data_IF_129359347240
#
_entry.id   IF_129359347240
#
_cell.length_a   1.000
_cell.length_b   1.000
_cell.length_c   1.000
_cell.angle_alpha   90.00
_cell.angle_beta   90.00
_cell.angle_gamma   90.00
#
_symmetry.space_group_name_H-M   'P 1'
#
loop_
_entity.id
_entity.type
_entity.pdbx_description
1 polymer ?
#
# COMPACT_ATOMS: atom_id res chain seq x y z
N UNK A 1 -16.27 -2.65 19.51
CA UNK A 1 -15.89 -3.36 19.36
C UNK A 1 -15.65 -4.19 18.96
N UNK A 2 -14.43 -4.61 18.19
CA UNK A 2 -14.41 -5.82 16.89
C UNK A 2 -14.58 -6.90 17.43
N UNK A 3 -15.40 -7.55 17.05
CA UNK A 3 -16.02 -9.01 17.72
C UNK A 3 -14.91 -9.96 16.63
N UNK A 4 -14.30 -10.83 16.75
CA UNK A 4 -13.46 -11.96 16.19
C UNK A 4 -14.01 -13.41 16.30
N UNK A 5 -14.00 -14.28 15.45
CA UNK A 5 -14.07 -15.72 15.51
C UNK A 5 -13.45 -16.34 14.94
N UNK A 6 -12.56 -17.50 15.66
CA UNK A 6 -11.65 -18.21 15.54
C UNK A 6 -12.28 -19.35 15.34
N UNK A 7 -11.85 -20.53 14.47
CA UNK A 7 -12.44 -21.90 14.28
C UNK A 7 -10.84 -22.48 14.19
N UNK A 8 -10.69 -23.46 15.00
CA UNK A 8 -9.58 -24.30 15.29
C UNK A 8 -9.71 -25.66 15.03
N UNK A 9 -9.68 -26.82 14.10
CA UNK A 9 -9.89 -27.94 14.16
C UNK A 9 -8.14 -29.11 13.84
N UNK A 10 -8.71 -29.87 14.71
CA UNK A 10 -7.47 -31.09 14.51
C UNK A 10 -5.74 -30.54 14.93
N UNK A 11 -6.08 -29.95 16.35
CA UNK A 11 -4.55 -29.55 16.75
C UNK A 11 -4.24 -29.75 18.08
N UNK A 12 -3.38 -30.39 18.28
CA UNK A 12 -2.94 -31.32 19.17
C UNK A 12 -4.09 -32.33 19.78
N UNK A 13 -4.36 -31.79 21.44
CA UNK A 13 -5.32 -32.04 21.87
C UNK A 13 -7.04 -31.44 21.72
N UNK A 14 -6.71 -30.89 20.52
CA UNK A 14 -8.29 -30.12 20.32
C UNK A 14 -8.88 -30.52 18.65
N UNK A 15 -9.55 -31.50 19.01
CA UNK A 15 -10.68 -31.94 17.88
C UNK A 15 -11.12 -30.88 16.81
N UNK A 16 -11.68 -29.89 17.62
CA UNK A 16 -12.65 -28.74 17.18
C UNK A 16 -12.42 -27.71 18.22
N UNK A 17 -12.48 -26.12 18.15
CA UNK A 17 -12.49 -25.02 18.53
C UNK A 17 -13.32 -23.84 18.23
N UNK A 18 -14.69 -23.45 18.19
CA UNK A 18 -14.79 -21.99 17.91
C UNK A 18 -14.79 -21.70 18.90
N UNK A 19 -14.41 -20.04 18.66
CA UNK A 19 -13.79 -19.15 19.59
C UNK A 19 -14.58 -17.78 19.57
N UNK A 20 -15.30 -17.25 20.00
CA UNK A 20 -15.56 -15.92 20.02
C UNK A 20 -14.66 -14.79 20.68
N UNK A 21 -14.41 -13.88 20.12
CA UNK A 21 -13.49 -12.67 21.35
C UNK A 21 -14.11 -11.46 21.16
N UNK A 22 -14.98 -11.09 22.60
CA UNK A 22 -15.85 -9.71 22.25
C UNK A 22 -15.33 -9.32 23.74
N UNK A 23 -13.98 -8.66 24.11
CA UNK A 23 -13.84 -7.65 25.01
C UNK A 23 -12.97 -9.39 25.69
N UNK A 24 -12.96 -9.10 27.08
CA UNK A 24 -12.40 -10.34 28.48
C UNK A 24 -12.80 -11.33 27.85
N UNK A 25 -11.99 -12.69 27.35
CA UNK A 25 -12.44 -14.12 27.10
C UNK A 25 -11.42 -14.96 28.17
N UNK A 26 -12.40 -15.81 28.85
CA UNK A 26 -11.82 -16.80 29.83
C UNK A 26 -11.81 -18.34 29.80
N UNK A 27 -10.85 -18.58 29.48
CA UNK A 27 -10.86 -20.16 29.18
C UNK A 27 -10.46 -21.15 30.55
N UNK A 28 -11.36 -21.67 30.85
CA UNK A 28 -11.45 -22.73 31.85
C UNK A 28 -11.61 -24.01 31.37
N UNK A 29 -11.18 -25.44 32.20
CA UNK A 29 -11.67 -26.18 31.70
C UNK A 29 -10.12 -27.55 32.81
N UNK A 30 -10.20 -29.01 32.54
CA UNK A 30 -9.07 -29.76 32.85
C UNK A 30 -7.91 -29.33 32.74
N UNK A 31 -7.12 -29.95 33.50
CA UNK A 31 -5.36 -30.25 32.92
C UNK A 31 -5.25 -31.33 31.92
N UNK A 32 -4.74 -30.40 30.91
CA UNK A 32 -4.51 -30.96 30.13
C UNK A 32 -5.22 -31.14 28.69
N UNK A 33 -6.60 -30.24 28.97
CA UNK A 33 -7.33 -30.17 27.88
C UNK A 33 -6.93 -29.19 26.53
N UNK A 34 -5.88 -28.73 26.65
CA UNK A 34 -5.37 -27.82 25.58
C UNK A 34 -5.44 -26.56 25.88
N UNK A 35 -6.19 -25.41 26.63
CA UNK A 35 -6.18 -24.66 27.53
C UNK A 35 -4.83 -23.11 26.76
N UNK A 36 -3.82 -23.66 27.04
CA UNK A 36 -2.41 -23.39 26.89
C UNK A 36 -1.71 -23.05 25.56
N UNK A 37 -2.59 -24.38 24.68
CA UNK A 37 -2.34 -24.64 23.12
C UNK A 37 -3.17 -23.52 22.57
N UNK A 38 -4.40 -23.44 23.02
CA UNK A 38 -5.39 -22.70 22.44
C UNK A 38 -4.99 -21.33 22.48
N UNK A 39 -4.57 -20.83 23.76
CA UNK A 39 -4.17 -19.36 24.06
C UNK A 39 -2.80 -18.59 23.52
N UNK A 40 -1.86 -19.66 23.20
CA UNK A 40 -0.38 -19.64 22.52
C UNK A 40 -1.02 -19.53 20.63
N UNK A 41 -1.70 -19.98 20.66
CA UNK A 41 -2.48 -20.15 19.02
C UNK A 41 -3.02 -18.69 18.73
N UNK A 42 -4.11 -18.82 19.46
CA UNK A 42 -4.74 -17.12 19.24
C UNK A 42 -3.98 -16.38 19.39
N UNK A 43 -2.98 -15.77 20.45
CA UNK A 43 -2.07 -14.95 20.85
C UNK A 43 -1.38 -14.99 19.55
N UNK A 44 -0.89 -15.90 18.58
CA UNK A 44 -0.12 -15.71 17.41
C UNK A 44 -0.93 -15.20 16.16
N UNK A 45 -1.88 -15.53 15.78
CA UNK A 45 -2.59 -15.48 14.76
C UNK A 45 -3.27 -13.99 15.40
N UNK A 46 -3.46 -13.32 16.16
CA UNK A 46 -3.75 -11.76 16.83
C UNK A 46 -2.57 -11.30 16.38
N UNK A 47 -1.10 -11.77 16.37
CA UNK A 47 -0.35 -11.19 16.54
C UNK A 47 -0.14 -10.55 15.34
N UNK A 48 0.05 -11.95 14.50
CA UNK A 48 0.50 -12.11 12.48
C UNK A 48 -0.51 -10.91 12.46
N UNK A 49 -1.74 -11.06 12.27
CA UNK A 49 -3.33 -10.07 11.83
C UNK A 49 -2.82 -8.62 11.93
N UNK A 50 -2.12 -8.46 13.12
CA UNK A 50 -1.17 -7.18 13.55
C UNK A 50 -0.07 -6.58 12.48
N UNK A 51 0.83 -7.72 12.63
CA UNK A 51 2.22 -7.55 11.26
C UNK A 51 1.79 -7.03 9.94
N UNK A 52 0.07 -8.32 9.45
CA UNK A 52 -0.01 -8.00 8.26
C UNK A 52 -0.72 -7.00 7.65
N UNK A 53 -1.20 -6.17 8.64
CA UNK A 53 -1.54 -4.58 8.53
C UNK A 53 -0.44 -3.69 8.49
N UNK A 54 0.10 -3.71 9.16
CA UNK A 54 1.84 -2.93 9.40
C UNK A 54 2.06 -3.23 7.77
N UNK A 55 1.98 -4.53 7.69
CA UNK A 55 2.65 -4.92 6.31
C UNK A 55 2.38 -4.02 4.70
N UNK A 56 0.99 -4.55 4.56
CA UNK A 56 0.25 -3.74 3.94
C UNK A 56 0.71 -1.96 3.80
N UNK A 57 0.58 -1.44 4.96
CA UNK A 57 0.52 -0.19 4.93
C UNK A 57 2.22 0.41 4.77
N UNK A 58 3.02 -0.65 5.25
CA UNK A 58 4.54 -0.35 4.44
C UNK A 58 4.73 -0.58 3.15
N UNK A 59 3.92 -1.18 2.14
CA UNK A 59 3.72 -1.73 0.97
C UNK A 59 3.10 -0.80 0.29
N UNK A 60 2.09 -0.03 0.64
CA UNK A 60 1.25 1.00 -0.07
C UNK A 60 2.28 2.11 0.35
N UNK A 61 3.08 2.87 1.62
CA UNK A 61 3.89 3.56 1.64
C UNK A 61 4.89 3.63 0.75
N UNK A 62 5.83 2.34 0.71
CA UNK A 62 7.03 2.74 -0.10
C UNK A 62 6.42 2.91 -2.11
N UNK A 63 5.25 2.19 -1.96
CA UNK A 63 4.97 2.43 -3.70
C UNK A 63 4.68 3.98 -3.42
N UNK A 64 4.05 4.55 -2.74
CA UNK A 64 3.50 5.98 -2.91
C UNK A 64 4.74 6.82 -2.88
N UNK A 65 5.86 6.69 -2.28
CA UNK A 65 7.20 7.19 -2.47
C UNK A 65 7.75 7.15 -3.48
N UNK A 66 7.80 5.62 -3.92
CA UNK A 66 8.44 5.14 -5.11
C UNK A 66 7.99 5.93 -6.57
N UNK A 67 6.72 6.35 -6.50
CA UNK A 67 5.95 7.09 -7.12
C UNK A 67 6.72 8.95 -7.24
N UNK A 68 6.27 9.08 -5.72
CA UNK A 68 6.07 11.04 -5.62
C UNK A 68 7.94 10.98 -6.26
N UNK A 69 9.03 10.38 -5.99
CA UNK A 69 10.02 10.13 -6.49
C UNK A 69 10.68 10.42 -7.81
N UNK A 70 9.31 9.95 -8.90
CA UNK A 70 9.83 10.39 -10.00
C UNK A 70 9.68 10.99 -10.43
N UNK A 71 7.93 11.86 -9.66
CA UNK A 71 7.24 12.78 -10.01
C UNK A 71 8.21 13.84 -9.59
N UNK A 72 9.12 14.10 -8.36
CA UNK A 72 10.00 15.16 -7.63
C UNK A 72 11.18 14.91 -8.73
N UNK A 73 11.72 14.22 -9.33
CA UNK A 73 12.95 14.38 -10.36
C UNK A 73 12.66 14.70 -11.58
N UNK A 74 11.11 14.49 -12.20
CA UNK A 74 11.03 14.87 -13.33
C UNK A 74 10.33 16.72 -13.04
N UNK A 75 10.12 16.95 -11.79
CA UNK A 75 9.59 18.20 -11.90
C UNK A 75 10.55 19.34 -11.79
N UNK A 76 11.81 18.27 -11.07
CA UNK A 76 13.03 19.07 -11.20
C UNK A 76 13.46 19.89 -12.79
N UNK A 77 13.43 18.87 -13.51
CA UNK A 77 13.54 19.63 -15.20
C UNK A 77 12.57 20.30 -15.61
N UNK A 78 11.11 20.27 -15.33
CA UNK A 78 10.27 21.43 -15.67
C UNK A 78 10.26 22.75 -15.10
N UNK A 79 10.43 22.86 -13.60
CA UNK A 79 10.34 24.19 -12.64
C UNK A 79 11.92 24.27 -11.83
N UNK A 80 12.39 25.29 -12.10
CA UNK A 80 13.40 25.47 -11.10
C UNK A 80 12.87 26.24 -9.64
N UNK A 81 11.68 26.52 -9.46
CA UNK A 81 11.33 27.22 -8.11
C UNK A 81 10.39 26.14 -7.06
N UNK A 82 9.98 26.59 -6.16
CA UNK A 82 9.45 25.83 -4.58
C UNK A 82 8.46 24.88 -4.71
N UNK A 83 7.95 24.66 -5.70
CA UNK A 83 7.04 23.48 -5.70
C UNK A 83 7.33 21.81 -4.92
N UNK A 84 8.63 21.86 -4.79
CA UNK A 84 9.41 20.73 -4.06
C UNK A 84 8.39 20.45 -2.62
N UNK A 85 8.26 21.59 -2.24
CA UNK A 85 7.73 21.37 -1.07
C UNK A 85 6.36 20.65 -0.54
N UNK A 86 5.58 20.75 -1.46
CA UNK A 86 4.25 19.84 -1.57
C UNK A 86 4.14 18.60 -1.65
N UNK A 87 5.54 17.92 -2.54
CA UNK A 87 5.67 16.58 -2.59
C UNK A 87 6.31 16.23 -1.36
N UNK A 88 7.55 16.81 -0.80
CA UNK A 88 8.08 16.41 0.58
C UNK A 88 7.03 16.42 1.88
N UNK A 89 5.91 17.23 1.96
CA UNK A 89 5.09 17.38 2.63
C UNK A 89 3.52 16.21 2.27
N UNK A 90 3.24 15.34 1.16
CA UNK A 90 2.84 14.54 1.33
C UNK A 90 3.80 12.93 1.90
N UNK A 91 5.33 13.27 1.34
CA UNK A 91 5.76 12.28 1.75
C UNK A 91 6.06 12.01 3.39
N UNK A 92 6.19 13.64 4.07
CA UNK A 92 6.68 13.28 5.32
C UNK A 92 4.92 12.57 6.01
N UNK A 93 3.47 13.18 5.53
CA UNK A 93 3.03 12.84 5.76
C UNK A 93 2.32 11.58 5.89
N UNK A 94 2.79 10.41 4.95
CA UNK A 94 3.46 9.21 4.80
C UNK A 94 3.72 8.24 5.97
N UNK A 95 4.66 9.32 6.19
CA UNK A 95 5.73 8.64 7.71
C UNK A 95 5.34 8.91 9.00
N UNK A 96 4.06 9.96 8.91
CA UNK A 96 3.45 10.07 10.10
C UNK A 96 2.22 9.43 10.51
N UNK A 97 2.08 8.67 9.61
CA UNK A 97 0.63 8.08 9.49
C UNK A 97 -0.48 8.55 9.39
N UNK A 98 -0.28 9.87 8.83
CA UNK A 98 -1.77 11.19 8.83
C UNK A 98 -2.83 9.84 8.40
N UNK A 99 -4.20 10.35 8.39
CA UNK A 99 -5.40 10.09 7.78
C UNK A 99 -4.99 9.52 6.36
N UNK A 100 -5.50 8.41 6.03
CA UNK A 100 -5.47 7.82 4.90
C UNK A 100 -6.44 8.33 3.65
N UNK A 101 -7.60 8.92 3.58
CA UNK A 101 -8.64 9.87 2.94
C UNK A 101 -7.95 11.23 2.41
N UNK A 102 -7.29 11.78 3.92
CA UNK A 102 -6.50 13.00 3.59
C UNK A 102 -5.51 12.79 2.27
N UNK A 103 -4.51 11.95 2.23
CA UNK A 103 -3.29 11.30 1.93
C UNK A 103 -3.71 10.90 0.71
N UNK A 104 -5.27 10.52 0.30
CA UNK A 104 -5.97 10.05 -1.06
C UNK A 104 -5.63 11.29 -1.62
N UNK A 105 -6.42 12.57 -1.40
CA UNK A 105 -6.81 13.49 -2.25
C UNK A 105 -6.08 14.24 -2.30
N UNK A 106 -4.63 14.81 -1.41
CA UNK A 106 -3.26 15.30 -1.53
C UNK A 106 -2.85 14.80 -3.24
N UNK A 107 -2.82 13.58 -2.86
CA UNK A 107 -1.51 12.63 -3.74
C UNK A 107 -2.41 12.71 -5.60
N UNK A 108 -3.72 12.52 -5.24
CA UNK A 108 -4.47 12.85 -6.56
C UNK A 108 -4.21 14.34 -7.09
N UNK A 109 -4.44 15.27 -6.22
CA UNK A 109 -4.49 16.47 -7.07
C UNK A 109 -2.74 16.70 -7.28
N UNK A 110 -1.55 16.37 -6.63
CA UNK A 110 -0.61 16.50 -6.78
C UNK A 110 -0.28 16.13 -8.38
N UNK A 111 -0.89 14.36 -8.78
CA UNK A 111 -0.48 13.75 -9.19
C UNK A 111 -0.98 14.69 -11.08
N UNK A 112 -2.51 14.78 -10.70
CA UNK A 112 -3.26 15.76 -11.76
C UNK A 112 -2.36 17.13 -12.53
N UNK A 113 -1.79 17.84 -10.86
CA UNK A 113 -1.45 19.06 -10.98
C UNK A 113 0.01 18.76 -11.85
N UNK A 114 0.93 17.93 -11.94
CA UNK A 114 1.86 17.80 -12.47
C UNK A 114 1.88 17.43 -13.97
N UNK A 115 0.67 16.90 -14.03
CA UNK A 115 0.11 16.35 -15.57
C UNK A 115 -0.47 17.41 -16.32
N UNK A 116 -0.81 18.16 -15.71
CA UNK A 116 -1.30 19.16 -16.40
C UNK A 116 0.29 20.63 -16.63
N UNK A 117 0.96 20.45 -15.52
CA UNK A 117 2.25 21.33 -16.26
C UNK A 117 3.51 20.30 -17.17
N UNK A 118 3.29 19.16 -16.87
CA UNK A 118 3.85 18.03 -18.04
C UNK A 118 3.72 18.30 -19.33
N UNK A 119 2.40 18.77 -19.90
CA UNK A 119 1.65 18.96 -21.31
C UNK A 119 1.70 20.50 -21.61
N UNK A 120 1.72 21.23 -20.44
CA UNK A 120 2.02 22.67 -20.55
C UNK A 120 3.45 22.83 -21.08
N UNK A 121 4.46 22.40 -20.42
CA UNK A 121 6.05 22.41 -20.41
C UNK A 121 6.42 21.45 -21.98
N UNK A 122 5.70 20.76 -22.69
CA UNK A 122 5.99 19.70 -23.50
C UNK A 122 5.39 20.77 -24.89
N UNK A 123 4.40 21.75 -25.11
CA UNK A 123 3.73 22.48 -25.53
C UNK A 123 4.67 23.65 -25.73
N UNK A 124 5.45 23.82 -24.94
CA UNK A 124 6.71 25.05 -25.27
C UNK A 124 8.11 24.73 -25.74
N UNK A 125 8.81 25.30 -26.76
CA UNK A 125 9.56 25.40 -27.80
C UNK A 125 11.46 25.18 -26.56
N UNK A 126 11.35 23.98 -26.98
CA UNK A 126 12.15 23.17 -25.65
C UNK A 126 13.56 22.04 -26.51
N UNK A 127 14.96 21.68 -25.94
CA UNK A 127 15.20 21.50 -26.16
C UNK A 127 15.18 20.05 -25.76
N UNK A 128 15.06 19.10 -27.52
CA UNK A 128 14.73 17.95 -27.17
C UNK A 128 15.73 16.54 -25.73
N UNK A 129 17.25 16.98 -25.67
CA UNK A 129 17.43 16.41 -24.42
C UNK A 129 17.22 16.13 -22.96
N UNK A 130 16.29 17.97 -22.85
CA UNK A 130 15.60 17.94 -21.51
C UNK A 130 13.76 16.92 -21.69
N UNK A 131 13.45 17.27 -22.51
CA UNK A 131 12.41 16.41 -22.33
C UNK A 131 12.20 14.94 -22.59
N UNK A 132 14.16 14.14 -23.01
CA UNK A 132 14.11 12.90 -23.23
C UNK A 132 14.22 12.54 -22.00
N UNK A 133 15.28 13.34 -20.39
CA UNK A 133 15.29 13.12 -19.52
C UNK A 133 14.14 13.55 -18.24
N UNK A 134 13.45 13.75 -18.80
CA UNK A 134 11.92 13.55 -17.89
C UNK A 134 11.59 12.07 -18.38
N UNK A 135 11.28 12.14 -19.23
CA UNK A 135 10.50 10.68 -19.85
C UNK A 135 11.35 9.56 -19.39
N UNK A 136 12.74 9.89 -19.06
CA UNK A 136 13.38 8.69 -18.62
C UNK A 136 13.03 8.14 -16.99
N UNK A 137 13.05 9.72 -16.60
CA UNK A 137 13.06 9.50 -14.51
C UNK A 137 11.60 9.22 -14.47
N UNK A 138 10.17 9.40 -15.16
CA UNK A 138 8.89 8.57 -15.13
C UNK A 138 8.72 7.38 -16.02
N UNK A 139 9.56 6.84 -16.68
CA UNK A 139 10.05 5.78 -17.33
C UNK A 139 8.83 5.83 -18.50
N UNK A 140 8.28 6.84 -18.85
CA UNK A 140 7.30 6.63 -20.10
C UNK A 140 8.43 6.61 -20.99
N UNK A 141 7.96 5.96 -22.60
CA UNK A 141 8.76 5.78 -23.56
C UNK A 141 8.08 7.40 -24.93
N UNK A 142 9.20 7.54 -24.92
CA UNK A 142 9.19 9.01 -25.32
C UNK A 142 9.34 8.98 -26.54
N UNK A 143 8.19 9.84 -27.47
CA UNK A 143 7.96 9.49 -28.98
C UNK A 143 7.65 10.86 -29.61
N UNK A 144 8.66 11.07 -31.53
CA UNK A 144 8.18 12.19 -31.74
C UNK A 144 7.02 12.58 -32.45
N UNK A 145 5.90 11.84 -32.14
CA UNK A 145 4.30 12.02 -32.47
C UNK A 145 3.90 12.52 -31.03
N UNK A 146 3.52 13.36 -31.68
CA UNK A 146 2.71 13.97 -30.39
C UNK A 146 1.05 13.51 -30.19
N UNK A 147 0.29 12.94 -30.81
CA UNK A 147 -1.01 12.00 -30.50
C UNK A 147 -0.09 10.88 -30.31
N UNK A 148 0.81 9.85 -30.04
CA UNK A 148 1.37 9.07 -29.34
C UNK A 148 1.84 9.52 -28.12
N UNK A 149 2.50 10.47 -27.71
CA UNK A 149 3.28 10.89 -26.62
C UNK A 149 1.89 11.43 -25.70
N UNK A 150 1.73 12.10 -26.12
CA UNK A 150 -0.06 12.22 -25.17
C UNK A 150 -0.56 11.70 -24.60
N UNK A 151 -0.89 10.13 -25.38
CA UNK A 151 -1.51 8.69 -25.25
C UNK A 151 -0.43 8.22 -24.14
N UNK A 152 -0.10 8.51 -24.15
CA UNK A 152 1.58 7.60 -23.14
C UNK A 152 1.46 8.00 -21.82
N UNK A 153 1.34 9.78 -22.26
CA UNK A 153 1.07 10.68 -20.67
C UNK A 153 -0.11 10.04 -20.15
N UNK A 154 -0.97 10.24 -21.30
CA UNK A 154 -2.42 9.76 -20.13
C UNK A 154 -2.40 8.65 -19.21
N UNK A 155 -2.11 7.36 -20.09
CA UNK A 155 -1.83 6.18 -19.56
C UNK A 155 -1.04 6.14 -18.38
N UNK A 156 0.25 6.68 -18.38
CA UNK A 156 0.78 6.60 -17.39
C UNK A 156 0.13 7.50 -16.01
N UNK A 157 -0.07 8.68 -15.79
CA UNK A 157 -1.07 9.18 -14.82
C UNK A 157 -2.24 8.20 -14.44
N UNK A 158 -3.07 7.61 -15.33
CA UNK A 158 -4.01 6.89 -15.00
C UNK A 158 -3.62 6.22 -14.15
N UNK A 159 -2.20 4.90 -14.84
CA UNK A 159 -2.07 4.12 -14.18
C UNK A 159 -1.15 4.45 -12.90
N UNK A 160 -1.26 5.45 -12.15
CA UNK A 160 -0.63 5.91 -11.03
C UNK A 160 -1.74 6.26 -10.27
N UNK A 161 -2.83 6.45 -10.37
CA UNK A 161 -4.17 6.65 -10.14
C UNK A 161 -4.90 5.39 -9.69
N UNK A 162 -4.87 4.63 -11.00
CA UNK A 162 -5.55 3.00 -10.44
C UNK A 162 -4.57 2.17 -9.58
N UNK A 163 -3.03 2.10 -9.46
CA UNK A 163 -2.20 1.65 -8.66
C UNK A 163 -2.86 2.01 -7.13
N UNK A 164 -3.21 3.60 -7.10
CA UNK A 164 -3.16 4.00 -5.91
C UNK A 164 -4.50 3.84 -5.14
N UNK A 165 -5.55 3.80 -6.45
CA UNK A 165 -6.92 3.45 -5.34
C UNK A 165 -6.73 2.03 -5.62
N UNK A 166 -6.67 1.18 -5.94
CA UNK A 166 -6.17 -0.88 -5.64
C UNK A 166 -5.44 -0.77 -4.39
N UNK A 167 -4.39 -0.02 -4.18
CA UNK A 167 -3.84 -0.37 -2.84
C UNK A 167 -4.60 0.73 -1.69
N UNK A 168 -5.25 1.78 -1.88
CA UNK A 168 -6.16 2.15 -1.34
C UNK A 168 -7.67 0.94 -0.44
N UNK A 169 -8.21 1.00 -1.48
CA UNK A 169 -9.02 -0.67 -1.24
C UNK A 169 -8.90 -1.47 -0.50
N UNK A 170 -7.71 -1.96 -0.60
CA UNK A 170 -6.69 -3.39 -0.47
C UNK A 170 -7.03 -2.73 1.46
N UNK A 171 -6.42 -0.91 1.72
CA UNK A 171 -6.16 -0.79 2.75
C UNK A 171 -7.47 -0.68 3.53
N UNK A 172 -8.30 -0.11 3.25
CA UNK A 172 -9.82 0.28 3.93
C UNK A 172 -10.55 -0.96 3.62
N UNK A 173 -10.54 -1.91 3.16
CA UNK A 173 -10.90 -3.75 3.49
C UNK A 173 -11.31 -3.85 4.91
N UNK A 174 -12.04 -4.26 5.45
CA UNK A 174 -12.58 -4.31 7.08
C UNK A 174 -11.83 -5.87 7.09
N UNK A 175 -11.35 -6.09 8.49
CA UNK A 175 -10.12 -7.16 8.67
C UNK A 175 -11.24 -8.30 8.67
N UNK A 176 -12.41 -8.59 8.81
CA UNK A 176 -13.24 -9.41 8.62
C UNK A 176 -13.54 -9.51 6.95
N UNK A 177 -13.04 -8.87 5.85
CA UNK A 177 -13.43 -9.23 4.53
C UNK A 177 -12.18 -8.90 4.20
N UNK A 178 -11.08 -9.53 3.80
CA UNK A 178 -10.09 -9.96 4.12
C UNK A 178 -9.83 -11.28 3.67
N UNK A 179 -9.67 -11.69 2.72
CA UNK A 179 -9.73 -13.69 2.39
C UNK A 179 -8.81 -13.93 3.77
N UNK A 180 -9.22 -15.13 3.57
CA UNK A 180 -8.36 -16.02 4.34
C UNK A 180 -7.10 -16.24 3.99
N UNK A 181 -7.22 -16.46 2.50
CA UNK A 181 -5.61 -16.82 1.33
C UNK A 181 -4.70 -15.82 1.42
N UNK A 182 -5.17 -14.15 1.92
CA UNK A 182 -3.90 -13.21 1.89
C UNK A 182 -3.59 -12.91 2.79
N UNK A 183 -4.05 -13.69 4.15
CA UNK A 183 -3.63 -13.94 5.60
C UNK A 183 -2.53 -14.86 5.15
N UNK A 184 -3.32 -16.23 4.98
CA UNK A 184 -2.24 -17.53 4.83
C UNK A 184 -1.16 -17.51 4.30
N UNK A 185 -1.07 -16.51 2.55
CA UNK A 185 0.10 -16.24 2.12
C UNK A 185 0.88 -15.30 2.60
N UNK A 186 0.79 -14.49 3.40
CA UNK A 186 1.61 -13.80 4.01
C UNK A 186 2.28 -14.48 5.32
N UNK A 187 1.37 -15.59 6.22
CA UNK A 187 2.32 -16.34 7.01
C UNK A 187 2.75 -17.34 6.16
N UNK A 188 2.43 -18.15 5.39
CA UNK A 188 3.87 -18.71 4.84
C UNK A 188 5.00 -17.92 3.99
N UNK A 189 4.91 -17.01 3.74
CA UNK A 189 5.91 -15.77 2.75
C UNK A 189 6.67 -16.12 3.91
N UNK A 190 6.60 -15.31 5.77
CA UNK A 190 7.08 -15.06 6.48
C UNK A 190 7.68 -16.27 7.70
N UNK A 191 6.56 -17.57 7.43
CA UNK A 191 7.53 -18.52 8.16
C UNK A 191 7.90 -19.78 7.60
N UNK A 192 7.95 -19.97 6.26
CA UNK A 192 8.08 -21.07 5.35
C UNK A 192 9.86 -20.99 5.44
N UNK A 193 10.71 -20.33 5.91
CA UNK A 193 12.18 -19.73 5.92
C UNK A 193 12.57 -20.59 7.00
N UNK A 194 11.65 -20.40 8.13
CA UNK A 194 12.47 -21.04 9.32
C UNK A 194 12.30 -22.62 9.39
N UNK A 195 11.64 -23.39 8.87
CA UNK A 195 12.21 -24.67 9.24
C UNK A 195 13.00 -25.23 8.28
N UNK A 196 13.78 -24.55 7.63
CA UNK A 196 15.02 -25.33 7.31
C UNK A 196 16.46 -25.03 8.02
#
# INVERSE_FOLDING_TARGET
MSKYKYSLYGYHAIEKADITINGITVLSGENGCGKSTLSRWLYYIINESNKFDESLYEEFSNKLRGNLQKLVRASREISQSDEFTSYHEVIDQINDQVDIDTLKERYISLVKQFELRLISFLSAEMMKSRKKRIFSYLKISYNEDKILLEKNIAEFFSSLIADFDQKYEELCLDKEKRSSDQLYRFIKKNYSEEDK
#
